data_IF_407854569713
#
_entry.id   IF_407854569713
#
_cell.length_a   1.000
_cell.length_b   1.000
_cell.length_c   1.000
_cell.angle_alpha   90.00
_cell.angle_beta   90.00
_cell.angle_gamma   90.00
#
_symmetry.space_group_name_H-M   'P 1'
#
loop_
_entity.id
_entity.type
_entity.pdbx_description
1 polymer ?
#
# COMPACT_ATOMS: atom_id res chain seq x y z
N UNK A 1 -59.71 24.89 -3.26
CA UNK A 1 -58.85 24.15 -3.20
C UNK A 1 -57.52 24.31 -2.92
N UNK A 2 -56.75 23.88 -2.14
CA UNK A 2 -55.40 23.86 -2.12
C UNK A 2 -54.53 22.91 -2.50
N UNK A 3 -53.78 22.77 -3.27
CA UNK A 3 -52.31 21.83 -3.45
C UNK A 3 -51.68 22.63 -3.74
N UNK A 4 -50.75 21.34 -2.35
CA UNK A 4 -49.66 21.58 -2.09
C UNK A 4 -48.74 20.62 -3.03
N UNK A 5 -47.96 20.65 -3.68
CA UNK A 5 -46.98 19.80 -4.65
C UNK A 5 -45.69 19.48 -3.57
N UNK A 6 -45.54 18.35 -3.94
CA UNK A 6 -44.31 17.22 -3.16
C UNK A 6 -43.25 17.51 -3.64
N UNK A 7 -41.89 18.30 -2.33
CA UNK A 7 -41.04 18.49 -2.87
C UNK A 7 -39.91 17.24 -2.86
N UNK A 8 -39.61 17.35 -4.10
CA UNK A 8 -39.02 15.70 -4.65
C UNK A 8 -37.04 16.22 -4.11
N UNK A 9 -36.94 15.19 -3.17
CA UNK A 9 -35.55 15.69 -2.70
C UNK A 9 -34.36 14.82 -3.82
N UNK A 10 -33.84 15.55 -4.77
CA UNK A 10 -33.50 15.36 -5.68
C UNK A 10 -31.65 15.47 -4.80
N UNK A 11 -31.17 14.48 -4.20
CA UNK A 11 -29.92 14.20 -3.75
C UNK A 11 -28.49 14.17 -4.76
N UNK A 12 -28.33 15.13 -5.28
CA UNK A 12 -26.83 15.23 -6.02
C UNK A 12 -26.05 14.45 -5.05
N UNK A 13 -25.35 13.77 -5.75
CA UNK A 13 -24.23 12.83 -4.92
C UNK A 13 -22.99 14.11 -4.72
N UNK A 14 -22.87 14.60 -3.47
CA UNK A 14 -21.81 15.62 -3.55
C UNK A 14 -20.47 15.31 -3.64
N UNK A 15 -19.67 15.62 -4.11
CA UNK A 15 -18.34 15.18 -4.68
C UNK A 15 -18.08 16.10 -3.50
N UNK A 16 -17.52 15.21 -2.11
CA UNK A 16 -16.85 16.11 -1.30
C UNK A 16 -15.51 16.48 -1.44
N UNK A 17 -15.30 17.68 -3.01
CA UNK A 17 -14.01 18.08 -3.00
C UNK A 17 -13.39 18.95 -2.02
N UNK A 18 -12.82 18.15 -1.01
CA UNK A 18 -12.28 18.73 0.01
C UNK A 18 -10.47 19.16 0.00
N UNK A 19 -10.44 20.50 -0.14
CA UNK A 19 -8.97 20.69 -1.04
C UNK A 19 -8.06 20.19 0.56
N UNK A 20 -7.21 19.22 -0.28
CA UNK A 20 -6.38 18.99 0.38
C UNK A 20 -4.87 19.43 0.66
N UNK A 21 -4.03 19.92 1.87
CA UNK A 21 -2.73 20.23 2.17
C UNK A 21 -2.01 19.32 2.55
N UNK A 22 -1.09 19.26 1.99
CA UNK A 22 0.21 18.06 2.54
C UNK A 22 -0.58 16.75 2.59
N UNK A 23 0.65 15.91 2.82
CA UNK A 23 0.54 14.45 2.12
C UNK A 23 0.06 13.93 0.84
N UNK A 24 -1.00 12.39 0.64
CA UNK A 24 -0.64 11.93 -0.26
C UNK A 24 -2.36 12.44 -0.41
N UNK A 25 -3.17 12.81 -1.77
CA UNK A 25 -4.36 12.33 -2.36
C UNK A 25 -4.69 11.16 -2.03
N UNK A 26 -6.21 11.18 -1.56
CA UNK A 26 -7.07 9.59 -1.74
C UNK A 26 -7.17 9.18 -3.36
N UNK A 27 -7.39 7.81 -3.02
CA UNK A 27 -7.20 7.81 -4.45
C UNK A 27 -8.40 7.69 -5.08
N UNK A 28 -9.57 7.84 -4.57
CA UNK A 28 -11.04 8.83 -5.49
C UNK A 28 -10.59 10.21 -5.79
N UNK A 29 -9.68 10.71 -4.93
CA UNK A 29 -9.46 12.65 -5.25
C UNK A 29 -10.05 12.83 -6.53
N UNK A 30 -11.17 13.80 -6.60
CA UNK A 30 -11.39 14.25 -7.69
C UNK A 30 -10.42 15.49 -8.39
N UNK A 31 -9.85 16.12 -7.11
CA UNK A 31 -8.84 16.88 -7.45
C UNK A 31 -7.53 16.57 -7.96
N UNK A 32 -7.43 15.32 -7.97
CA UNK A 32 -6.23 14.67 -8.78
C UNK A 32 -6.10 15.02 -10.11
N UNK A 33 -4.87 15.42 -10.51
CA UNK A 33 -4.56 15.80 -11.84
C UNK A 33 -3.41 14.81 -12.36
N UNK A 34 -3.97 14.21 -13.38
CA UNK A 34 -2.69 12.75 -13.72
C UNK A 34 -1.86 13.33 -15.04
N UNK A 35 -0.76 12.90 -14.46
CA UNK A 35 1.16 13.14 -15.21
C UNK A 35 1.51 12.05 -16.16
N UNK A 36 2.14 12.07 -16.97
CA UNK A 36 2.83 10.93 -17.68
C UNK A 36 3.53 10.11 -16.70
N UNK A 37 3.76 10.67 -16.19
CA UNK A 37 4.58 9.36 -14.47
C UNK A 37 3.39 8.49 -14.06
N UNK A 38 2.37 8.99 -14.55
CA UNK A 38 1.05 7.93 -13.80
C UNK A 38 1.29 6.83 -14.35
N UNK A 39 1.18 6.73 -15.93
CA UNK A 39 0.95 6.07 -17.18
C UNK A 39 2.45 4.84 -17.43
N UNK A 40 3.13 5.96 -17.05
CA UNK A 40 4.99 5.04 -17.03
C UNK A 40 5.30 4.59 -15.93
N UNK A 41 5.05 5.18 -14.62
CA UNK A 41 5.01 4.19 -13.72
C UNK A 41 4.13 2.69 -13.31
N UNK A 42 2.99 2.69 -14.30
CA UNK A 42 1.91 1.83 -13.99
C UNK A 42 2.27 0.77 -14.97
N UNK A 43 2.64 0.91 -16.09
CA UNK A 43 3.12 0.08 -17.08
C UNK A 43 4.51 -0.26 -16.95
N UNK A 44 5.44 0.25 -16.42
CA UNK A 44 6.49 0.03 -16.04
C UNK A 44 6.96 -1.52 -14.82
N UNK A 45 5.70 -1.27 -13.75
CA UNK A 45 5.08 -2.27 -12.29
C UNK A 45 5.16 -3.49 -13.38
N UNK A 46 3.76 -2.97 -13.66
CA UNK A 46 3.20 -4.72 -14.42
C UNK A 46 3.80 -5.06 -15.63
N UNK A 47 5.04 -4.24 -16.07
CA UNK A 47 6.25 -5.22 -16.72
C UNK A 47 7.35 -5.73 -15.58
N UNK A 48 6.82 -5.44 -13.96
CA UNK A 48 7.85 -6.37 -13.15
C UNK A 48 9.24 -5.64 -13.14
N UNK A 49 9.19 -4.11 -13.70
CA UNK A 49 10.32 -3.82 -13.43
C UNK A 49 10.60 -2.91 -11.94
N UNK A 50 11.74 -2.46 -12.03
CA UNK A 50 12.00 -2.21 -10.35
C UNK A 50 12.02 -0.60 -10.77
N UNK A 51 11.27 0.61 -10.43
CA UNK A 51 11.07 1.47 -10.60
C UNK A 51 11.81 2.65 -9.56
N UNK A 52 12.20 3.81 -9.62
CA UNK A 52 12.59 5.09 -8.40
C UNK A 52 11.90 6.23 -8.89
N UNK A 53 10.75 6.89 -8.18
CA UNK A 53 10.62 8.11 -8.20
C UNK A 53 10.64 9.04 -7.42
N UNK A 54 11.82 9.74 -8.27
CA UNK A 54 12.83 10.80 -7.17
C UNK A 54 12.11 12.09 -7.75
N UNK A 55 11.84 13.08 -6.63
CA UNK A 55 10.98 14.20 -6.70
C UNK A 55 11.03 15.24 -5.26
N UNK A 56 10.96 16.71 -6.11
CA UNK A 56 11.11 17.45 -4.94
C UNK A 56 9.61 17.13 -3.80
N UNK A 57 10.42 17.95 -2.46
CA UNK A 57 9.30 17.42 -1.93
C UNK A 57 7.78 18.14 -1.93
N UNK A 58 6.38 17.55 -1.68
CA UNK A 58 5.00 17.94 -1.87
C UNK A 58 4.84 17.86 -3.36
N UNK A 59 5.31 17.56 -3.94
CA UNK A 59 5.17 17.38 -5.64
C UNK A 59 4.34 16.05 -5.88
N UNK A 60 3.23 15.36 -4.93
CA UNK A 60 2.39 14.60 -4.90
C UNK A 60 2.98 13.42 -5.84
N UNK A 61 4.02 12.56 -4.94
CA UNK A 61 4.61 11.30 -4.94
C UNK A 61 4.10 10.66 -4.36
N UNK A 62 3.54 10.72 -3.34
CA UNK A 62 2.83 9.97 -2.80
C UNK A 62 1.72 9.47 -3.46
N UNK A 63 1.00 10.66 -3.32
CA UNK A 63 -0.08 10.65 -4.55
C UNK A 63 -0.51 9.58 -5.27
N UNK A 64 0.80 9.54 -6.41
CA UNK A 64 1.23 8.83 -6.97
C UNK A 64 1.04 7.62 -7.06
N UNK A 65 1.63 7.15 -6.22
CA UNK A 65 2.00 5.81 -5.45
C UNK A 65 0.31 5.57 -5.00
N UNK A 66 -0.01 5.90 -4.46
CA UNK A 66 -1.80 5.49 -4.23
C UNK A 66 -2.54 5.25 -5.19
N UNK A 67 -2.26 5.95 -5.96
CA UNK A 67 -3.16 6.18 -7.64
C UNK A 67 -2.61 4.67 -8.21
N UNK A 68 -1.80 4.53 -8.61
CA UNK A 68 -0.64 3.19 -9.07
C UNK A 68 -1.25 2.17 -8.39
N UNK A 69 -1.20 2.06 -7.24
CA UNK A 69 -1.54 0.70 -6.43
C UNK A 69 -3.28 0.77 -6.39
N UNK A 70 -3.91 1.14 -6.52
CA UNK A 70 -5.26 1.49 -6.77
C UNK A 70 -5.86 0.97 -7.85
N UNK A 71 -4.78 1.26 -8.95
CA UNK A 71 -5.18 0.72 -10.56
C UNK A 71 -4.60 -0.97 -10.50
N UNK A 72 -3.28 -1.32 -10.09
CA UNK A 72 -2.71 -2.20 -10.13
C UNK A 72 -4.36 -3.18 -9.32
N UNK A 73 -4.45 -2.96 -7.92
CA UNK A 73 -5.11 -3.89 -7.23
C UNK A 73 -6.34 -3.62 -7.76
N UNK A 74 -7.16 -3.09 -8.54
CA UNK A 74 -8.51 -3.27 -9.68
C UNK A 74 -7.83 -4.60 -10.30
N UNK A 75 -7.04 -4.31 -10.57
CA UNK A 75 -6.05 -5.60 -11.81
C UNK A 75 -5.92 -7.29 -11.14
N UNK A 76 -5.63 -6.91 -9.69
CA UNK A 76 -6.09 -8.21 -8.69
C UNK A 76 -4.26 -8.55 -8.48
N UNK A 77 -3.37 -7.18 -8.36
CA UNK A 77 -2.31 -7.29 -7.98
C UNK A 77 -2.44 -6.92 -6.51
N UNK A 78 -1.59 -7.80 -5.94
CA UNK A 78 -1.48 -7.84 -4.47
C UNK A 78 -0.41 -6.38 -3.98
N UNK A 79 -0.64 -5.53 -3.33
CA UNK A 79 0.10 -4.33 -3.18
C UNK A 79 0.34 -3.94 -1.52
N UNK A 80 1.61 -3.50 -1.32
CA UNK A 80 1.58 -2.92 -0.14
C UNK A 80 2.89 -1.89 -0.14
N UNK A 81 2.82 -0.99 0.72
CA UNK A 81 3.59 -0.35 0.89
C UNK A 81 4.51 0.00 2.30
N UNK A 82 5.39 -0.04 2.61
CA UNK A 82 6.40 -0.05 3.46
C UNK A 82 6.86 0.98 3.54
N UNK A 83 6.94 1.48 5.19
CA UNK A 83 8.15 3.09 5.69
C UNK A 83 8.76 2.15 6.01
N UNK A 84 10.01 2.05 5.29
CA UNK A 84 11.56 1.72 6.03
C UNK A 84 11.65 2.70 6.98
N UNK A 85 11.50 3.81 7.02
CA UNK A 85 11.67 4.77 8.19
C UNK A 85 11.21 4.30 9.40
N UNK A 86 9.49 3.85 9.35
CA UNK A 86 9.00 3.71 10.63
C UNK A 86 9.15 2.37 11.35
N UNK A 87 10.06 1.51 10.13
CA UNK A 87 10.70 -0.46 10.52
C UNK A 87 12.00 0.36 11.55
N UNK A 88 12.24 1.63 11.59
CA UNK A 88 13.59 2.03 12.03
C UNK A 88 14.90 2.31 11.74
N UNK A 89 15.70 2.79 11.24
CA UNK A 89 16.97 2.91 10.60
C UNK A 89 18.59 3.59 11.98
N UNK A 90 18.27 3.29 12.81
CA UNK A 90 19.00 3.90 14.03
C UNK A 90 18.70 3.17 15.24
N UNK A 91 19.81 2.70 15.61
CA UNK A 91 19.94 1.36 16.81
C UNK A 91 18.87 0.15 17.22
N UNK A 92 18.76 0.03 15.85
CA UNK A 92 18.01 -1.49 15.79
C UNK A 92 19.39 -2.37 15.23
N UNK A 93 18.80 -3.74 15.75
CA UNK A 93 19.74 -4.49 15.00
C UNK A 93 19.34 -5.51 13.70
N UNK A 94 19.66 -5.80 12.39
CA UNK A 94 19.04 -6.39 11.43
C UNK A 94 18.23 -7.48 11.43
N UNK A 95 18.53 -8.64 12.59
CA UNK A 95 17.37 -9.09 12.95
C UNK A 95 15.71 -8.52 13.36
N UNK A 96 16.06 -7.56 14.03
CA UNK A 96 14.72 -6.71 14.34
C UNK A 96 14.09 -5.85 13.55
N UNK A 97 15.13 -5.22 12.48
CA UNK A 97 15.02 -4.70 11.28
C UNK A 97 14.07 -5.71 10.03
N UNK A 98 14.23 -7.06 9.97
CA UNK A 98 13.63 -7.92 9.15
C UNK A 98 12.54 -8.21 9.85
N UNK A 99 12.83 -8.68 10.86
CA UNK A 99 11.54 -8.69 11.91
C UNK A 99 9.98 -8.05 11.44
N UNK A 100 10.53 -6.35 11.27
CA UNK A 100 9.88 -5.49 11.75
C UNK A 100 9.29 -5.76 10.00
N UNK A 101 10.26 -5.90 9.25
CA UNK A 101 10.12 -5.96 7.69
C UNK A 101 8.90 -7.03 6.92
N UNK A 102 9.20 -8.03 7.86
CA UNK A 102 7.59 -8.92 7.59
C UNK A 102 6.81 -8.82 8.12
N UNK A 103 6.79 -7.88 9.33
CA UNK A 103 5.55 -7.98 9.83
C UNK A 103 4.45 -6.60 9.14
N UNK A 104 5.22 -5.81 8.61
CA UNK A 104 4.94 -4.74 7.65
C UNK A 104 4.33 -5.50 6.48
N UNK A 105 5.13 -6.75 5.53
CA UNK A 105 4.60 -6.90 4.39
C UNK A 105 3.26 -8.00 4.88
N UNK A 106 3.24 -8.80 6.41
CA UNK A 106 2.13 -9.44 6.93
C UNK A 106 1.21 -8.77 7.08
N UNK A 107 1.01 -7.43 7.67
CA UNK A 107 -0.33 -6.26 7.66
C UNK A 107 -0.63 -6.17 6.57
N UNK A 108 0.28 -5.32 5.83
CA UNK A 108 -0.49 -4.80 4.50
C UNK A 108 -0.90 -5.65 3.47
N UNK A 109 -0.63 -6.91 3.35
CA UNK A 109 -1.35 -7.44 2.31
C UNK A 109 -1.95 -8.33 3.03
N UNK A 110 -2.95 -8.98 2.25
CA UNK A 110 -4.15 -9.92 2.40
C UNK A 110 -3.95 -11.36 3.16
N UNK A 111 -3.23 -11.37 4.14
CA UNK A 111 -2.41 -12.55 4.67
C UNK A 111 -3.55 -12.77 5.97
N UNK A 112 -3.90 -13.78 5.78
CA UNK A 112 -4.62 -14.45 6.97
C UNK A 112 -4.75 -14.56 8.37
N UNK A 113 -5.39 -14.44 9.01
CA UNK A 113 -4.94 -14.16 10.38
C UNK A 113 -3.90 -15.51 11.29
N UNK A 114 -4.25 -16.39 10.73
CA UNK A 114 -3.59 -17.72 11.47
C UNK A 114 -1.79 -17.68 11.02
N UNK A 115 -1.79 -16.94 9.53
CA UNK A 115 -0.50 -16.54 8.81
C UNK A 115 0.49 -16.02 9.63
N UNK A 116 -0.76 -14.41 10.35
CA UNK A 116 0.05 -13.63 11.36
C UNK A 116 0.49 -13.67 12.46
N UNK A 117 -0.29 -14.93 12.92
CA UNK A 117 -0.51 -15.02 14.41
C UNK A 117 1.08 -16.38 14.53
N UNK A 118 1.49 -17.27 12.80
CA UNK A 118 2.79 -18.05 12.95
C UNK A 118 3.64 -17.76 13.16
N UNK A 119 3.74 -16.32 12.72
CA UNK A 119 4.87 -15.60 11.99
C UNK A 119 5.94 -15.28 13.16
N UNK A 120 5.51 -15.30 14.67
CA UNK A 120 6.67 -14.82 15.62
C UNK A 120 7.03 -16.73 16.36
N UNK A 121 5.99 -17.64 15.84
CA UNK A 121 6.76 -18.79 16.26
C UNK A 121 7.82 -19.66 15.14
N UNK A 122 7.22 -19.20 13.77
CA UNK A 122 7.80 -19.27 12.51
C UNK A 122 9.38 -18.81 12.22
N UNK A 123 9.73 -17.37 13.27
CA UNK A 123 10.39 -16.83 12.96
C UNK A 123 11.62 -17.55 13.82
N UNK A 124 11.29 -17.82 15.19
CA UNK A 124 12.17 -18.08 16.35
C UNK A 124 12.77 -19.88 16.02
N UNK A 125 11.87 -20.31 15.18
CA UNK A 125 12.28 -21.87 14.81
C UNK A 125 13.47 -21.71 13.83
N UNK A 126 13.64 -20.77 13.25
CA UNK A 126 14.85 -20.22 11.79
C UNK A 126 16.05 -19.40 12.42
N UNK A 127 15.87 -19.64 13.99
CA UNK A 127 16.83 -18.41 13.88
C UNK A 127 18.57 -18.98 13.92
N UNK A 128 18.70 -20.01 13.33
CA UNK A 128 19.74 -20.46 12.55
C UNK A 128 20.40 -20.51 11.24
N UNK A 129 19.17 -19.46 10.66
CA UNK A 129 19.39 -19.76 8.99
C UNK A 129 19.32 -18.26 9.22
N UNK A 130 20.28 -18.00 8.20
CA UNK A 130 20.29 -16.21 7.76
C UNK A 130 19.49 -15.62 7.43
N UNK A 131 19.41 -14.50 7.74
CA UNK A 131 18.22 -13.31 7.62
C UNK A 131 17.53 -13.52 5.94
N UNK A 132 18.64 -13.21 5.21
CA UNK A 132 18.35 -13.63 3.81
C UNK A 132 17.10 -14.63 3.44
N UNK A 133 17.78 -16.04 3.92
CA UNK A 133 17.12 -17.00 3.74
C UNK A 133 15.75 -17.19 4.50
N UNK A 134 16.03 -16.40 5.72
CA UNK A 134 14.28 -16.30 6.33
C UNK A 134 13.60 -15.53 5.48
N UNK A 135 14.05 -14.48 4.83
CA UNK A 135 13.23 -13.75 4.19
C UNK A 135 13.07 -14.52 2.86
N UNK A 136 13.39 -14.94 2.40
CA UNK A 136 13.04 -15.65 1.15
C UNK A 136 12.10 -16.92 1.31
N UNK A 137 12.26 -17.72 2.54
CA UNK A 137 11.32 -18.95 3.36
C UNK A 137 10.18 -18.24 3.50
N UNK A 138 10.44 -17.09 4.12
CA UNK A 138 8.93 -16.55 4.42
C UNK A 138 8.08 -15.99 3.10
N UNK A 139 8.77 -15.55 2.10
CA UNK A 139 8.10 -14.83 0.69
C UNK A 139 7.58 -16.43 0.11
N UNK A 140 7.88 -17.46 0.32
CA UNK A 140 7.69 -18.92 -0.88
C UNK A 140 6.58 -19.43 0.33
N UNK A 141 6.79 -19.77 1.93
CA UNK A 141 5.63 -20.56 2.45
C UNK A 141 4.66 -20.20 3.03
N UNK A 142 5.05 -18.52 3.35
CA UNK A 142 4.11 -17.99 4.07
C UNK A 142 2.98 -16.84 3.04
N UNK A 143 4.10 -15.94 2.27
CA UNK A 143 3.24 -15.07 1.99
C UNK A 143 2.69 -15.22 0.77
N UNK A 144 3.42 -16.15 -0.22
CA UNK A 144 2.52 -16.86 -1.85
C UNK A 144 2.10 -17.99 -1.66
N UNK A 145 2.13 -18.38 -0.37
CA UNK A 145 0.83 -19.45 -0.11
C UNK A 145 -1.12 -18.80 0.39
N UNK A 146 -0.79 -17.35 0.68
CA UNK A 146 -1.85 -16.76 1.35
C UNK A 146 -2.72 -15.75 0.25
N UNK A 147 -2.04 -15.67 -1.31
CA UNK A 147 -2.01 -14.55 -2.09
C UNK A 147 -2.92 -15.61 -3.15
#
# INVERSE_FOLDING_TARGET
MKYEQPITNNRQPTTNNQYQIGGSLPADASTYVKRPADEELYEALKGGEFCYVLNSRQMGKSSLRVKTMQRLQAEGFACVAIDITAIGSQNITPEQWYLGFLKSLTIGLPVSISGRRKLGKWWRERENLSLLQRLNDFIAEILLAEI
#
